data_IF_432392680770
#
_entry.id   IF_432392680770
#
_cell.length_a   1.000
_cell.length_b   1.000
_cell.length_c   1.000
_cell.angle_alpha   90.00
_cell.angle_beta   90.00
_cell.angle_gamma   90.00
#
_symmetry.space_group_name_H-M   'P 1'
#
loop_
_entity.id
_entity.type
_entity.pdbx_description
1 polymer ?
#
# COMPACT_ATOMS: atom_id res chain seq x y z
N UNK A 1 12.76 -19.93 0.13
CA UNK A 1 12.55 -21.13 -1.14
C UNK A 1 11.04 -20.98 -1.65
N UNK A 2 10.55 -21.41 -2.62
CA UNK A 2 9.92 -21.42 -3.55
C UNK A 2 9.66 -22.52 -4.30
N UNK A 3 8.05 -22.70 -4.75
CA UNK A 3 7.45 -23.75 -5.48
C UNK A 3 7.76 -23.87 -6.51
N UNK A 4 8.84 -24.67 -7.21
CA UNK A 4 8.99 -24.50 -8.79
C UNK A 4 8.07 -25.60 -9.24
N UNK A 5 7.76 -26.92 -8.80
CA UNK A 5 7.12 -28.19 -9.65
C UNK A 5 5.87 -28.93 -8.41
N UNK A 6 5.05 -29.11 -8.66
CA UNK A 6 3.85 -30.12 -7.99
C UNK A 6 3.93 -31.66 -9.04
N UNK A 7 4.71 -32.65 -8.42
CA UNK A 7 4.06 -33.82 -9.62
C UNK A 7 3.01 -34.62 -9.24
N UNK A 8 2.42 -34.56 -8.17
CA UNK A 8 0.93 -35.46 -7.80
C UNK A 8 0.05 -34.13 -6.58
N UNK A 9 -1.27 -34.18 -6.73
CA UNK A 9 -2.02 -33.11 -5.81
C UNK A 9 -2.90 -34.08 -5.63
N UNK A 10 -3.68 -34.00 -4.53
CA UNK A 10 -4.30 -34.78 -4.29
C UNK A 10 -4.95 -34.06 -3.23
N UNK A 11 -6.54 -33.33 -3.31
CA UNK A 11 -7.14 -32.79 -2.40
C UNK A 11 -8.83 -33.85 -2.54
N UNK A 12 -9.07 -34.28 -1.23
CA UNK A 12 -10.23 -34.86 -0.96
C UNK A 12 -11.62 -34.14 -1.41
N UNK A 13 -12.56 -34.52 -1.47
CA UNK A 13 -13.95 -34.03 -1.74
C UNK A 13 -14.27 -33.55 -0.24
N UNK A 14 -14.34 -34.43 0.49
CA UNK A 14 -14.71 -34.31 2.03
C UNK A 14 -13.73 -32.88 2.64
N UNK A 15 -13.77 -32.00 2.84
CA UNK A 15 -12.83 -31.08 3.68
C UNK A 15 -13.53 -30.81 5.20
N UNK A 16 -13.17 -30.65 5.99
CA UNK A 16 -13.35 -30.43 6.99
C UNK A 16 -13.89 -28.78 6.67
N UNK A 17 -15.49 -28.78 7.28
CA UNK A 17 -16.63 -27.77 7.09
C UNK A 17 -17.00 -27.00 8.41
N UNK A 18 -17.05 -25.63 7.90
CA UNK A 18 -17.60 -25.15 8.93
C UNK A 18 -16.27 -24.11 9.53
N UNK A 19 -16.60 -22.59 9.88
CA UNK A 19 -15.87 -21.59 10.83
C UNK A 19 -15.27 -22.13 11.59
N UNK A 20 -13.76 -22.03 11.66
CA UNK A 20 -13.17 -22.52 12.64
C UNK A 20 -12.56 -24.16 12.48
N UNK A 21 -12.57 -24.56 11.56
CA UNK A 21 -12.08 -25.98 11.09
C UNK A 21 -11.01 -25.82 11.09
N UNK A 22 -9.95 -26.80 11.78
CA UNK A 22 -8.28 -26.94 12.29
C UNK A 22 -7.82 -28.03 11.16
N UNK A 23 -6.67 -27.73 10.55
CA UNK A 23 -6.26 -28.56 10.06
C UNK A 23 -4.66 -28.97 10.60
N UNK A 24 -4.21 -30.33 10.31
CA UNK A 24 -3.64 -30.69 10.66
C UNK A 24 -2.23 -31.04 9.88
N UNK A 25 -0.88 -31.08 9.41
CA UNK A 25 -0.40 -30.95 8.99
C UNK A 25 0.99 -31.68 9.18
N UNK A 26 1.37 -32.44 8.27
CA UNK A 26 3.43 -32.64 8.58
C UNK A 26 4.06 -33.02 7.49
N UNK A 27 5.31 -32.32 7.10
CA UNK A 27 5.81 -32.44 5.90
C UNK A 27 6.96 -33.24 6.02
N UNK A 28 7.49 -33.92 4.88
CA UNK A 28 8.31 -34.84 4.83
C UNK A 28 9.43 -34.49 3.85
N UNK A 29 10.69 -34.16 4.08
CA UNK A 29 11.97 -33.96 3.14
C UNK A 29 12.27 -35.14 2.51
N UNK A 30 12.48 -35.21 1.00
CA UNK A 30 12.76 -36.96 0.79
C UNK A 30 14.20 -36.34 0.19
N UNK A 31 14.55 -35.33 -0.61
CA UNK A 31 16.20 -34.90 -0.93
C UNK A 31 16.15 -33.74 -1.12
N UNK A 32 17.87 -33.40 -1.28
CA UNK A 32 18.35 -31.90 -1.38
C UNK A 32 19.17 -32.35 -2.62
N UNK A 33 19.33 -31.76 -3.56
CA UNK A 33 19.87 -31.39 -4.64
C UNK A 33 20.39 -29.84 -5.06
N UNK A 34 21.31 -29.87 -4.92
CA UNK A 34 22.14 -28.09 -4.75
C UNK A 34 20.78 -26.92 -4.15
N UNK A 35 20.33 -26.23 -4.96
CA UNK A 35 19.40 -25.06 -4.89
C UNK A 35 18.09 -25.88 -4.94
N UNK A 36 17.98 -27.58 -4.77
CA UNK A 36 16.66 -27.53 -5.04
C UNK A 36 16.11 -28.70 -3.32
N UNK A 37 14.89 -28.07 -3.20
CA UNK A 37 14.38 -29.30 -2.21
C UNK A 37 13.21 -29.95 -2.67
N UNK A 38 13.24 -31.22 -2.45
CA UNK A 38 12.07 -32.00 -2.53
C UNK A 38 11.47 -32.31 -1.40
N UNK A 39 10.32 -32.12 -1.56
CA UNK A 39 9.33 -32.88 -0.34
C UNK A 39 8.03 -33.47 -0.45
N UNK A 40 7.08 -33.55 0.54
CA UNK A 40 6.17 -34.27 0.86
C UNK A 40 5.00 -33.63 1.41
N UNK A 41 4.32 -33.04 1.24
CA UNK A 41 3.20 -32.81 2.56
C UNK A 41 1.70 -33.40 2.79
N UNK A 42 1.67 -33.37 3.42
CA UNK A 42 0.34 -34.30 4.11
C UNK A 42 0.11 -33.56 4.94
N UNK A 43 -1.49 -33.49 4.64
CA UNK A 43 -2.55 -32.60 5.42
C UNK A 43 -3.88 -33.31 6.07
N UNK A 44 -4.26 -33.59 7.10
CA UNK A 44 -5.53 -33.82 7.27
C UNK A 44 -6.25 -33.31 8.41
N UNK A 45 -7.75 -33.44 8.84
CA UNK A 45 -8.07 -32.89 9.87
C UNK A 45 -7.72 -32.91 11.33
N UNK A 46 -8.01 -32.32 12.28
CA UNK A 46 -7.12 -32.26 13.33
C UNK A 46 -7.26 -34.29 13.72
N UNK A 47 -8.35 -34.83 14.01
CA UNK A 47 -8.04 -36.24 14.66
C UNK A 47 -7.14 -36.89 13.59
N UNK A 48 -6.98 -36.34 12.51
CA UNK A 48 -6.10 -37.07 11.16
C UNK A 48 -6.54 -38.04 11.09
N UNK A 49 -7.99 -38.45 10.70
CA UNK A 49 -8.71 -39.66 9.91
C UNK A 49 -8.54 -40.05 8.87
N UNK A 50 -8.01 -39.28 8.10
CA UNK A 50 -7.84 -39.15 6.73
C UNK A 50 -7.13 -38.10 6.02
N UNK A 51 -6.26 -38.14 5.28
CA UNK A 51 -5.38 -37.45 4.44
C UNK A 51 -6.55 -36.25 3.66
N UNK A 52 -6.40 -35.30 3.76
CA UNK A 52 -7.31 -34.02 3.20
C UNK A 52 -6.85 -33.75 1.84
N UNK A 53 -5.69 -33.19 2.32
CA UNK A 53 -4.82 -32.91 0.95
C UNK A 53 -3.45 -33.48 0.89
N UNK A 54 -2.67 -34.07 -0.26
CA UNK A 54 -1.67 -34.17 0.08
C UNK A 54 -0.83 -34.01 -1.16
N UNK A 55 0.37 -33.62 -1.05
CA UNK A 55 1.22 -33.03 -2.32
C UNK A 55 2.64 -33.88 -2.40
N UNK A 56 3.06 -34.94 -3.37
CA UNK A 56 3.54 -35.41 -3.29
C UNK A 56 4.69 -35.09 -4.30
N UNK A 57 6.37 -35.31 -4.46
CA UNK A 57 7.34 -34.50 -4.87
C UNK A 57 7.61 -33.24 -5.04
N UNK A 58 6.47 -32.42 -4.51
CA UNK A 58 6.67 -30.53 -4.68
C UNK A 58 8.42 -30.42 -4.59
N UNK A 59 8.87 -29.86 -5.24
CA UNK A 59 10.37 -29.00 -5.73
C UNK A 59 10.19 -27.76 -4.93
N UNK A 60 10.72 -27.17 -4.41
CA UNK A 60 11.42 -26.24 -3.63
C UNK A 60 12.70 -25.31 -4.23
N UNK A 61 12.70 -24.79 -4.86
CA UNK A 61 13.59 -23.96 -5.18
C UNK A 61 14.05 -22.57 -4.42
N UNK A 62 15.32 -22.76 -3.84
CA UNK A 62 16.25 -21.34 -2.92
C UNK A 62 16.49 -20.68 -3.97
N UNK A 63 16.05 -19.93 -3.93
CA UNK A 63 15.50 -18.45 -4.81
C UNK A 63 16.60 -16.90 -4.15
N UNK A 64 17.33 -17.10 -3.05
CA UNK A 64 18.42 -16.36 -2.28
C UNK A 64 19.34 -17.07 -1.42
N UNK A 65 20.41 -16.95 -2.47
CA UNK A 65 21.94 -17.26 -1.73
C UNK A 65 22.06 -16.91 -0.64
N UNK A 66 21.94 -18.12 0.39
CA UNK A 66 23.01 -17.24 1.47
C UNK A 66 24.31 -17.73 1.16
N UNK A 67 25.09 -15.68 1.04
CA UNK A 67 26.65 -15.73 0.34
C UNK A 67 27.39 -16.01 1.79
N UNK A 68 28.01 -17.19 1.82
CA UNK A 68 28.52 -17.16 2.93
C UNK A 68 28.64 -18.94 3.97
N UNK A 69 29.64 -19.33 4.21
CA UNK A 69 31.14 -20.20 3.40
C UNK A 69 31.30 -21.60 3.79
N UNK A 70 31.59 -21.71 2.64
CA UNK A 70 31.93 -23.20 2.81
C UNK A 70 33.70 -23.42 3.00
N UNK A 71 34.12 -23.27 4.63
CA UNK A 71 34.90 -22.74 5.00
C UNK A 71 35.70 -23.62 6.67
N UNK A 72 35.75 -24.53 6.58
CA UNK A 72 35.67 -25.72 8.00
C UNK A 72 35.72 -24.66 9.06
N UNK A 73 35.42 -25.14 10.27
CA UNK A 73 35.59 -25.40 11.91
C UNK A 73 36.43 -24.54 12.46
N UNK A 74 35.46 -23.35 13.19
CA UNK A 74 35.32 -23.38 14.48
C UNK A 74 33.67 -22.90 14.94
N UNK A 75 33.74 -23.61 16.40
CA UNK A 75 32.53 -23.37 17.46
C UNK A 75 31.84 -21.42 17.07
N UNK A 76 30.99 -21.54 16.44
CA UNK A 76 30.13 -20.65 16.39
C UNK A 76 28.42 -21.05 17.48
N UNK A 77 28.46 -19.96 17.81
CA UNK A 77 26.74 -20.07 18.70
C UNK A 77 25.76 -20.53 18.26
N UNK A 78 24.72 -21.44 18.35
CA UNK A 78 23.39 -20.90 17.23
C UNK A 78 22.89 -19.16 17.13
N UNK A 79 23.43 -18.34 16.20
CA UNK A 79 22.66 -17.27 15.62
C UNK A 79 21.70 -17.84 15.15
N UNK A 80 20.34 -17.42 15.88
CA UNK A 80 19.32 -17.75 15.39
C UNK A 80 19.09 -17.51 13.81
N UNK A 81 19.33 -18.40 12.55
CA UNK A 81 18.90 -18.54 11.31
C UNK A 81 17.66 -17.25 11.56
N UNK A 82 17.59 -15.98 11.60
CA UNK A 82 16.40 -15.48 11.50
C UNK A 82 15.46 -15.77 9.84
N UNK A 83 15.05 -16.52 9.86
CA UNK A 83 13.73 -16.84 8.61
C UNK A 83 12.67 -15.54 8.72
N UNK A 84 13.60 -15.08 7.68
CA UNK A 84 13.07 -13.97 6.91
C UNK A 84 11.35 -14.21 6.22
N UNK A 85 10.10 -14.18 6.86
CA UNK A 85 8.77 -14.30 6.60
C UNK A 85 8.44 -12.63 6.21
N UNK A 86 8.15 -12.61 4.84
CA UNK A 86 7.51 -11.60 4.75
C UNK A 86 6.12 -11.62 4.73
N UNK A 87 5.68 -10.38 5.70
CA UNK A 87 3.74 -10.47 5.76
C UNK A 87 3.43 -9.26 4.89
N UNK A 88 2.43 -9.57 4.09
CA UNK A 88 1.41 -8.39 3.23
C UNK A 88 1.10 -7.18 4.60
N UNK A 89 1.67 -6.28 4.69
CA UNK A 89 0.83 -4.91 5.64
C UNK A 89 -0.18 -3.64 4.77
N UNK A 90 -1.07 -3.23 4.93
CA UNK A 90 -1.80 -2.30 4.61
C UNK A 90 -1.03 -1.47 4.85
N UNK A 91 -0.87 -0.15 4.35
CA UNK A 91 -0.79 1.24 4.78
C UNK A 91 -1.47 2.03 4.20
N UNK A 92 -1.73 3.06 4.85
CA UNK A 92 -3.04 4.39 4.55
C UNK A 92 -1.99 5.12 3.30
N UNK A 93 -2.56 5.46 2.02
CA UNK A 93 -1.21 6.02 1.33
C UNK A 93 -2.05 8.03 1.37
N UNK A 94 -1.10 8.83 1.99
CA UNK A 94 -1.13 10.08 2.13
C UNK A 94 -1.82 11.01 0.54
N UNK A 95 -1.54 10.23 -0.26
CA UNK A 95 -2.17 10.79 -1.86
C UNK A 95 -3.33 11.04 -1.88
N UNK A 96 -4.58 10.29 -1.29
CA UNK A 96 -5.60 10.00 -1.07
C UNK A 96 -6.16 11.24 -0.14
N UNK A 97 -5.56 11.90 0.58
CA UNK A 97 -6.05 12.23 1.81
C UNK A 97 -7.02 13.62 1.22
N UNK A 98 -8.13 13.53 1.09
CA UNK A 98 -9.00 14.70 0.70
C UNK A 98 -9.94 15.49 1.86
N UNK A 99 -9.62 15.58 3.38
CA UNK A 99 -10.40 16.40 4.32
C UNK A 99 -9.26 16.39 5.41
N UNK A 100 -9.61 16.88 6.33
CA UNK A 100 -8.95 17.14 7.69
C UNK A 100 -9.09 16.08 8.15
N UNK A 101 -10.49 15.38 8.27
CA UNK A 101 -10.72 14.10 8.87
C UNK A 101 -9.79 12.89 8.41
N UNK A 102 -9.74 12.92 7.15
CA UNK A 102 -8.80 11.63 6.29
C UNK A 102 -7.61 12.15 7.27
N UNK A 103 -7.07 13.33 7.33
CA UNK A 103 -5.73 13.27 7.98
C UNK A 103 -5.66 12.74 9.44
N UNK A 104 -6.57 13.14 9.89
CA UNK A 104 -6.74 12.97 11.25
C UNK A 104 -6.84 11.12 11.38
N UNK A 105 -7.67 10.35 10.42
CA UNK A 105 -7.55 9.00 10.69
C UNK A 105 -6.66 8.34 10.37
N UNK A 106 -5.87 9.42 9.41
CA UNK A 106 -4.27 8.52 8.50
C UNK A 106 -3.42 8.99 10.05
N UNK A 107 -3.22 9.96 10.75
CA UNK A 107 -2.56 9.87 11.75
C UNK A 107 -2.70 8.79 12.92
N UNK A 108 -4.04 8.46 13.14
CA UNK A 108 -4.58 7.66 14.24
C UNK A 108 -4.64 6.60 14.22
N UNK A 109 -4.44 6.20 12.71
CA UNK A 109 -5.13 4.30 12.39
C UNK A 109 -3.46 3.63 12.43
N UNK A 110 -2.53 4.45 12.88
CA UNK A 110 -1.44 3.57 12.72
C UNK A 110 0.01 3.08 13.68
N UNK A 111 -1.16 3.17 15.14
CA UNK A 111 -0.49 2.32 16.25
C UNK A 111 -1.58 2.51 18.08
N UNK A 112 -1.59 1.93 18.51
CA UNK A 112 -1.75 1.96 20.25
C UNK A 112 -1.20 3.51 20.50
N UNK A 113 0.57 3.23 20.06
CA UNK A 113 0.81 4.64 20.29
C UNK A 113 0.69 5.84 19.66
N UNK A 114 -0.11 6.60 19.59
CA UNK A 114 -0.06 8.10 18.57
C UNK A 114 1.02 8.79 18.99
N UNK A 115 1.89 8.54 17.92
CA UNK A 115 2.78 9.35 17.55
C UNK A 115 2.41 9.62 16.22
N UNK A 116 3.06 11.25 16.14
CA UNK A 116 2.93 11.65 14.78
C UNK A 116 3.72 11.59 13.72
N UNK A 117 4.59 10.35 14.22
CA UNK A 117 5.75 10.14 12.72
C UNK A 117 5.10 8.74 12.81
N UNK A 118 4.05 8.05 13.10
CA UNK A 118 3.52 6.60 12.45
C UNK A 118 3.11 6.83 10.89
N UNK A 119 2.82 7.84 10.34
CA UNK A 119 2.36 7.96 9.32
C UNK A 119 3.32 7.75 8.12
N UNK A 120 4.48 8.43 9.06
CA UNK A 120 6.21 7.72 8.17
C UNK A 120 6.74 6.98 7.13
N UNK A 121 5.75 5.28 7.76
CA UNK A 121 6.37 4.40 7.30
C UNK A 121 5.33 4.27 6.20
N UNK A 122 4.32 4.89 6.17
CA UNK A 122 3.39 4.99 5.10
C UNK A 122 3.68 6.28 3.58
N UNK A 123 4.79 7.28 3.95
CA UNK A 123 4.79 7.73 2.92
C UNK A 123 6.52 6.60 2.79
N UNK A 124 7.70 6.51 3.37
CA UNK A 124 8.61 5.75 3.13
C UNK A 124 8.52 4.54 2.16
N UNK A 125 7.33 3.84 2.64
CA UNK A 125 7.17 2.63 1.88
C UNK A 125 6.35 2.80 0.70
N UNK A 126 5.91 3.83 0.44
CA UNK A 126 5.04 4.19 -1.01
C UNK A 126 5.88 4.18 -2.33
N UNK A 127 7.68 4.93 -1.60
CA UNK A 127 7.98 4.90 -3.11
C UNK A 127 9.51 4.64 -2.39
N UNK A 128 10.63 4.41 -3.59
CA UNK A 128 12.22 3.82 -2.78
C UNK A 128 12.61 4.62 -3.16
N UNK A 129 12.24 5.82 -3.54
CA UNK A 129 13.29 7.17 -4.14
C UNK A 129 13.18 8.71 -3.37
N UNK A 130 12.51 8.32 -2.01
CA UNK A 130 12.01 9.10 -1.06
C UNK A 130 13.09 10.32 -0.58
N UNK A 131 12.50 11.63 -0.84
CA UNK A 131 13.32 12.77 -0.79
C UNK A 131 12.61 13.31 0.65
N UNK A 132 13.44 13.23 1.67
CA UNK A 132 13.19 13.78 2.75
C UNK A 132 13.74 15.42 3.43
N UNK A 133 13.09 16.55 3.59
CA UNK A 133 13.66 17.81 3.61
C UNK A 133 13.38 17.73 5.42
N UNK A 134 14.71 17.82 6.56
CA UNK A 134 14.50 18.05 7.97
C UNK A 134 14.96 19.40 7.94
N UNK A 135 14.04 20.30 8.86
CA UNK A 135 14.44 21.57 9.12
C UNK A 135 14.28 21.55 10.67
N UNK A 136 16.06 22.22 11.12
CA UNK A 136 15.63 21.98 12.77
C UNK A 136 16.19 23.63 13.13
N UNK A 137 14.77 24.37 13.42
CA UNK A 137 15.08 25.46 14.08
C UNK A 137 15.75 26.31 15.81
N UNK A 138 14.96 24.76 16.83
CA UNK A 138 15.48 25.25 17.44
C UNK A 138 15.66 23.70 18.21
N UNK A 139 16.31 23.68 19.60
CA UNK A 139 16.66 21.97 19.92
C UNK A 139 16.16 21.70 21.08
N UNK A 140 14.65 22.28 21.43
CA UNK A 140 14.05 20.90 22.41
C UNK A 140 13.85 19.97 21.87
N UNK A 141 13.74 19.36 23.07
CA UNK A 141 14.06 17.43 23.39
C UNK A 141 13.20 17.21 22.65
N UNK A 142 11.50 17.93 22.56
CA UNK A 142 10.58 16.59 21.29
C UNK A 142 10.87 16.85 20.09
N UNK A 143 11.75 18.05 19.93
CA UNK A 143 12.25 18.02 18.01
C UNK A 143 13.21 17.12 18.25
N UNK A 144 14.03 16.76 18.78
CA UNK A 144 14.95 15.78 19.17
C UNK A 144 14.04 14.43 19.27
N UNK A 145 13.77 14.43 19.77
CA UNK A 145 12.94 13.04 20.19
C UNK A 145 11.92 12.49 18.63
N UNK A 146 11.62 13.71 18.19
CA UNK A 146 10.98 13.06 16.66
C UNK A 146 11.95 12.77 15.72
N UNK A 147 13.33 12.81 15.64
CA UNK A 147 14.50 13.17 14.52
C UNK A 147 14.81 11.70 15.30
N UNK A 148 15.20 11.24 16.68
CA UNK A 148 15.66 9.92 17.20
C UNK A 148 14.55 8.57 16.81
N UNK A 149 13.38 9.37 16.71
CA UNK A 149 11.95 8.19 15.87
C UNK A 149 12.07 8.24 14.61
N UNK A 150 12.70 9.29 13.59
CA UNK A 150 12.92 8.91 12.41
C UNK A 150 13.83 8.21 12.27
N UNK A 151 15.02 8.02 12.98
CA UNK A 151 16.23 7.19 12.68
C UNK A 151 15.69 5.89 13.20
N UNK A 152 14.88 5.55 14.46
CA UNK A 152 14.80 4.18 14.81
C UNK A 152 13.52 3.63 14.06
N UNK A 153 13.29 4.17 13.06
CA UNK A 153 12.51 3.52 11.81
C UNK A 153 13.05 2.32 11.17
N UNK A 154 12.30 1.76 11.16
CA UNK A 154 12.32 0.20 9.52
C UNK A 154 12.61 0.77 8.73
N UNK A 155 12.17 1.65 8.12
CA UNK A 155 12.01 2.04 6.94
C UNK A 155 12.67 3.42 6.88
N UNK A 156 13.47 3.97 6.17
CA UNK A 156 14.33 5.14 5.88
C UNK A 156 13.94 5.62 4.46
N UNK A 157 14.02 7.13 4.14
CA UNK A 157 14.05 7.51 3.12
C UNK A 157 15.22 7.56 2.39
N UNK A 158 15.42 6.99 1.32
CA UNK A 158 16.45 6.79 0.25
C UNK A 158 17.31 8.24 0.43
N UNK A 159 16.61 9.55 0.86
CA UNK A 159 17.50 11.02 0.95
C UNK A 159 17.16 11.52 1.88
N UNK A 160 17.84 12.20 3.21
CA UNK A 160 17.35 13.25 3.74
C UNK A 160 18.54 14.52 3.63
N UNK A 161 18.08 15.80 3.31
CA UNK A 161 18.35 16.99 2.76
C UNK A 161 18.14 17.42 4.66
N UNK A 162 19.14 17.83 5.59
CA UNK A 162 19.41 18.23 6.48
C UNK A 162 19.40 19.96 6.96
N UNK A 163 18.43 20.68 7.33
CA UNK A 163 19.00 21.71 7.16
C UNK A 163 18.22 22.56 8.99
N UNK A 164 19.75 23.13 9.44
CA UNK A 164 19.49 23.86 10.38
C UNK A 164 19.75 24.87 10.54
N UNK A 165 18.69 25.96 11.66
CA UNK A 165 18.76 27.34 11.51
C UNK A 165 19.68 28.35 12.86
N UNK A 166 20.89 27.00 13.23
CA UNK A 166 21.65 27.63 14.26
C UNK A 166 23.12 26.28 14.11
N UNK A 167 23.92 26.51 14.27
CA UNK A 167 25.31 25.57 14.04
C UNK A 167 24.90 24.41 15.32
N UNK A 168 24.56 24.97 16.62
CA UNK A 168 23.99 23.87 17.58
C UNK A 168 23.50 23.14 16.97
N UNK A 169 21.87 23.36 16.65
CA UNK A 169 20.77 22.37 16.15
C UNK A 169 21.57 21.71 14.83
N UNK A 170 22.60 21.74 14.18
CA UNK A 170 22.73 21.37 13.11
C UNK A 170 23.65 20.40 13.04
N UNK A 171 24.52 20.39 15.13
CA UNK A 171 25.21 19.11 15.78
C UNK A 171 24.32 18.57 16.74
N UNK A 172 23.32 18.84 16.65
CA UNK A 172 22.29 18.01 17.62
C UNK A 172 21.40 16.96 15.94
N UNK A 173 21.64 17.71 14.81
CA UNK A 173 20.72 17.09 13.95
C UNK A 173 22.28 15.46 13.73
N UNK A 174 23.05 15.86 13.54
CA UNK A 174 24.36 15.31 13.05
C UNK A 174 24.17 13.95 13.68
N UNK A 175 24.38 14.57 15.74
CA UNK A 175 24.44 13.54 16.74
C UNK A 175 23.46 12.29 16.90
N UNK A 176 22.32 13.10 16.09
CA UNK A 176 21.17 12.56 16.52
C UNK A 176 20.87 11.71 15.05
N UNK A 177 20.94 11.73 13.96
CA UNK A 177 20.23 10.95 12.97
C UNK A 177 22.01 9.99 12.09
N UNK A 178 23.02 10.61 12.68
CA UNK A 178 24.50 10.02 12.21
C UNK A 178 24.82 10.19 11.17
N UNK A 179 25.85 9.56 10.50
CA UNK A 179 26.61 9.84 9.10
C UNK A 179 25.57 9.04 8.13
N UNK A 180 26.09 9.19 6.69
CA UNK A 180 25.25 8.96 5.30
C UNK A 180 25.52 7.37 5.94
N UNK A 181 24.57 6.20 5.27
CA UNK A 181 24.56 4.71 5.31
C UNK A 181 24.60 4.48 3.54
N UNK A 182 25.16 3.36 3.39
CA UNK A 182 24.31 2.42 2.31
C UNK A 182 23.24 2.75 1.70
N UNK A 183 22.50 2.99 2.71
CA UNK A 183 21.00 2.95 2.19
C UNK A 183 19.98 4.36 2.39
N UNK A 184 20.93 5.17 3.11
CA UNK A 184 20.46 6.67 3.14
C UNK A 184 21.70 7.57 2.90
N UNK A 185 21.55 8.89 2.07
CA UNK A 185 22.45 9.72 1.80
C UNK A 185 21.70 10.65 2.56
N UNK A 186 22.68 11.49 3.00
CA UNK A 186 22.28 12.38 4.10
C UNK A 186 23.19 13.49 4.17
N UNK A 187 22.48 15.12 3.47
CA UNK A 187 23.32 16.43 3.62
C UNK A 187 22.96 17.20 4.83
N UNK A 188 23.99 18.16 5.50
CA UNK A 188 23.99 18.99 6.57
C UNK A 188 24.08 20.24 6.08
N UNK A 189 23.36 21.08 6.09
CA UNK A 189 24.05 22.21 6.10
C UNK A 189 23.60 23.43 7.08
N UNK A 190 23.94 24.26 7.66
CA UNK A 190 23.54 24.92 8.30
C UNK A 190 23.10 26.44 7.74
N UNK A 191 22.45 27.54 8.05
CA UNK A 191 22.35 28.74 7.51
C UNK A 191 21.18 29.55 8.90
N UNK A 192 21.27 30.87 8.64
CA UNK A 192 20.44 31.47 9.39
C UNK A 192 19.34 31.60 9.19
N UNK A 193 18.22 31.59 10.38
CA UNK A 193 16.57 31.64 10.12
C UNK A 193 16.37 32.25 8.64
N UNK A 194 16.70 32.98 9.00
CA UNK A 194 15.99 34.29 7.96
C UNK A 194 16.16 33.61 6.36
N UNK A 195 17.71 33.23 6.17
CA UNK A 195 17.80 32.79 4.85
C UNK A 195 17.30 31.23 4.52
N UNK A 196 17.10 30.41 5.87
CA UNK A 196 16.37 29.04 5.78
C UNK A 196 15.26 29.22 4.72
N UNK A 197 14.12 29.95 5.64
CA UNK A 197 12.51 29.96 4.40
C UNK A 197 12.83 30.17 2.98
N UNK A 198 14.04 31.13 2.76
CA UNK A 198 14.27 31.89 1.48
C UNK A 198 15.06 30.55 0.49
N UNK A 199 15.85 29.71 1.09
CA UNK A 199 16.58 28.65 0.10
C UNK A 199 16.74 27.51 0.70
N UNK A 200 15.16 27.45 0.25
CA UNK A 200 14.52 25.74 0.11
C UNK A 200 14.65 25.20 -1.07
N UNK A 201 15.31 24.22 -0.68
CA UNK A 201 15.43 23.77 -2.28
C UNK A 201 14.00 23.30 -3.05
N UNK A 202 14.29 23.80 -4.20
CA UNK A 202 13.99 23.60 -5.25
C UNK A 202 14.07 22.09 -6.24
N UNK A 203 13.12 20.81 -5.51
CA UNK A 203 12.84 19.81 -6.23
C UNK A 203 12.09 18.95 -6.01
N UNK A 204 11.96 17.32 -6.30
CA UNK A 204 10.77 16.41 -5.75
C UNK A 204 11.70 16.23 -4.41
N UNK A 205 11.08 17.07 -3.28
CA UNK A 205 10.47 16.51 -1.68
C UNK A 205 9.62 15.56 -1.17
N UNK A 206 9.36 14.72 -0.97
CA UNK A 206 8.06 13.79 -1.07
C UNK A 206 7.62 14.67 0.64
N UNK A 207 8.40 14.74 1.52
CA UNK A 207 8.03 14.98 2.83
C UNK A 207 8.95 16.28 3.31
N UNK A 208 8.59 16.87 4.03
CA UNK A 208 9.45 18.26 4.99
C UNK A 208 8.76 17.66 6.23
N UNK A 209 10.03 17.46 7.25
CA UNK A 209 9.54 17.44 8.22
C UNK A 209 10.56 18.87 9.48
N UNK A 210 9.50 19.67 9.38
CA UNK A 210 9.91 21.31 10.02
C UNK A 210 9.68 21.19 11.41
N UNK A 211 10.64 21.44 12.31
CA UNK A 211 11.04 20.97 13.69
C UNK A 211 11.26 22.10 14.39
N UNK A 212 10.28 22.80 15.29
CA UNK A 212 10.68 24.08 16.23
C UNK A 212 10.24 25.05 15.24
N UNK A 213 9.07 25.20 14.58
CA UNK A 213 9.32 26.25 13.21
C UNK A 213 8.66 27.96 14.08
N UNK A 214 9.36 28.98 13.68
CA UNK A 214 8.62 30.12 14.38
C UNK A 214 7.84 30.63 13.75
N UNK A 215 7.11 30.95 14.31
CA UNK A 215 5.73 31.62 13.60
C UNK A 215 4.70 30.38 12.62
N UNK A 216 4.33 29.57 13.03
CA UNK A 216 4.18 28.43 12.00
C UNK A 216 3.04 28.60 11.22
N UNK A 217 1.86 29.58 11.31
CA UNK A 217 0.82 30.08 10.72
C UNK A 217 1.59 30.97 9.63
N UNK A 218 2.35 31.57 9.99
CA UNK A 218 3.05 32.15 9.25
C UNK A 218 4.08 31.56 7.82
N UNK A 219 4.59 30.61 8.39
CA UNK A 219 5.75 29.84 7.32
C UNK A 219 5.39 28.53 6.94
N UNK A 220 4.29 27.99 7.41
CA UNK A 220 3.19 27.24 6.93
C UNK A 220 3.20 27.14 5.61
N UNK A 221 2.78 27.96 5.02
CA UNK A 221 2.16 28.71 3.55
C UNK A 221 3.91 28.42 2.84
N UNK A 222 5.04 28.53 3.03
CA UNK A 222 6.48 28.58 2.34
C UNK A 222 6.64 27.10 2.18
N UNK A 223 6.34 26.17 3.08
CA UNK A 223 6.85 25.03 3.74
C UNK A 223 5.68 24.32 2.85
N UNK A 224 4.72 24.64 2.77
CA UNK A 224 3.40 23.71 1.96
C UNK A 224 3.94 23.96 0.11
N UNK A 225 4.85 24.75 -0.56
CA UNK A 225 5.13 25.17 -1.55
C UNK A 225 6.33 23.39 -2.14
N UNK A 226 7.06 23.20 -1.13
CA UNK A 226 8.39 22.56 -1.16
C UNK A 226 7.63 20.97 -1.34
N UNK A 227 6.92 21.11 -0.81
CA UNK A 227 6.17 19.11 -0.22
C UNK A 227 4.83 19.18 -0.10
N UNK A 228 4.20 18.24 -0.64
CA UNK A 228 2.93 17.92 -0.51
C UNK A 228 2.67 17.10 0.46
N UNK A 229 3.37 16.80 1.36
CA UNK A 229 3.28 16.28 3.13
C UNK A 229 4.03 17.17 3.84
N UNK A 230 3.67 17.88 5.02
CA UNK A 230 4.50 17.93 6.30
C UNK A 230 4.33 17.46 7.24
N UNK A 231 4.96 17.80 8.29
CA UNK A 231 4.76 17.29 9.61
C UNK A 231 5.85 18.84 10.42
N UNK A 232 4.71 19.80 11.05
CA UNK A 232 5.42 20.70 11.84
C UNK A 232 5.40 21.09 13.55
N UNK A 233 6.50 20.93 13.77
CA UNK A 233 6.34 21.53 15.30
C UNK A 233 6.54 22.81 15.66
N UNK A 234 6.14 23.50 16.58
CA UNK A 234 6.06 25.19 16.72
C UNK A 234 7.13 25.10 17.97
N UNK A 235 8.18 26.07 17.67
CA UNK A 235 9.19 26.92 18.93
C UNK A 235 8.24 27.13 20.03
N UNK A 236 7.45 28.07 20.20
CA UNK A 236 6.81 29.11 21.60
C UNK A 236 5.90 28.09 21.60
N UNK A 237 4.87 28.28 23.19
CA UNK A 237 4.13 27.53 24.14
C UNK A 237 2.89 27.88 23.88
N UNK A 238 2.80 28.80 22.50
CA UNK A 238 1.53 29.41 22.55
C UNK A 238 0.28 28.27 21.50
N UNK A 239 -0.81 27.73 21.77
CA UNK A 239 -0.95 27.00 20.77
C UNK A 239 -2.21 27.86 20.05
N UNK A 240 -1.88 28.27 18.83
CA UNK A 240 -2.32 28.98 18.04
C UNK A 240 -3.41 28.13 16.86
N UNK A 241 -4.35 28.17 16.86
CA UNK A 241 -5.08 27.48 15.24
C UNK A 241 -4.38 28.50 14.04
N UNK A 242 -3.76 27.98 13.34
CA UNK A 242 -3.96 28.48 12.13
C UNK A 242 -4.73 27.30 10.78
N UNK A 243 -4.56 28.06 9.70
CA UNK A 243 -4.93 27.41 8.62
C UNK A 243 -4.48 27.86 6.93
N UNK A 244 -4.23 26.99 6.51
CA UNK A 244 -3.01 27.17 5.22
C UNK A 244 -3.90 27.04 4.05
N UNK A 245 -4.40 27.53 3.32
CA UNK A 245 -5.28 28.60 2.11
C UNK A 245 -4.85 27.05 1.33
N UNK A 246 -5.67 26.26 0.74
CA UNK A 246 -5.40 24.86 -0.27
C UNK A 246 -4.53 23.90 0.90
N UNK A 247 -4.38 23.23 1.64
CA UNK A 247 -4.21 22.15 2.35
C UNK A 247 -5.28 21.63 3.76
N UNK A 248 -4.75 20.71 3.68
CA UNK A 248 -5.41 19.38 5.04
C UNK A 248 -4.58 19.83 6.17
N UNK A 249 -5.44 19.82 7.26
CA UNK A 249 -4.67 19.98 8.78
C UNK A 249 -5.13 19.15 9.94
N UNK A 250 -4.28 18.27 10.48
CA UNK A 250 -4.32 17.33 11.66
C UNK A 250 -3.36 18.29 12.83
N UNK A 251 -4.27 17.97 13.92
CA UNK A 251 -3.12 18.65 14.76
C UNK A 251 -3.50 17.98 15.75
N UNK A 252 -2.28 16.92 16.24
CA UNK A 252 -1.91 16.64 17.42
C UNK A 252 -1.26 17.34 18.70
N UNK A 253 -2.28 17.64 19.35
CA UNK A 253 -2.15 18.09 20.65
C UNK A 253 -1.58 18.14 21.90
N UNK A 254 -1.16 16.78 22.31
CA UNK A 254 -0.60 15.91 23.27
C UNK A 254 0.94 16.69 22.76
N UNK A 255 1.26 16.37 21.21
CA UNK A 255 2.78 16.49 20.98
C UNK A 255 3.15 17.76 20.08
N UNK A 256 2.33 18.55 20.41
CA UNK A 256 2.20 20.03 19.64
C UNK A 256 2.67 20.22 17.93
N UNK A 257 2.39 19.31 17.17
CA UNK A 257 2.70 18.73 16.16
C UNK A 257 1.47 18.65 14.91
N UNK A 258 1.45 19.36 14.25
CA UNK A 258 0.58 19.76 12.42
C UNK A 258 1.57 19.19 11.43
N UNK A 259 0.43 18.28 10.84
CA UNK A 259 0.49 17.24 9.74
C UNK A 259 -0.48 18.35 8.84
N UNK A 260 0.77 18.66 7.74
CA UNK A 260 0.20 19.17 6.58
C UNK A 260 -0.34 18.46 5.22
N UNK A 261 -1.03 18.18 4.87
CA UNK A 261 -1.19 17.85 3.28
C UNK A 261 -1.36 18.96 2.28
N UNK A 262 -0.26 19.08 1.35
CA UNK A 262 -0.96 20.42 0.49
C UNK A 262 -1.93 19.71 -0.63
N UNK A 263 -2.62 20.49 -0.79
CA UNK A 263 -3.73 20.03 -2.35
C UNK A 263 -3.22 20.23 -3.46
N UNK A 264 -1.62 20.46 -3.29
CA UNK A 264 -0.70 21.25 -4.47
C UNK A 264 -0.65 20.37 -5.76
N UNK A 265 -0.85 21.02 -6.64
CA UNK A 265 -1.06 20.90 -8.39
C UNK A 265 0.06 19.68 -9.04
N UNK A 266 0.74 18.84 -8.32
CA UNK A 266 1.78 17.67 -8.58
C UNK A 266 0.36 16.26 -9.05
N UNK A 267 0.26 16.84 -10.17
CA UNK A 267 -0.28 15.85 -11.23
C UNK A 267 0.29 16.71 -12.60
N UNK A 268 1.02 15.58 -12.78
CA UNK A 268 1.40 15.75 -14.26
C UNK A 268 0.06 15.06 -15.27
N UNK A 269 -0.31 16.08 -16.03
CA UNK A 269 -1.67 16.15 -16.15
C UNK A 269 -1.53 14.80 -16.86
N UNK A 270 -2.01 13.60 -16.10
CA UNK A 270 -2.17 12.69 -17.12
C UNK A 270 -3.33 12.49 -17.91
N UNK A 271 -3.28 12.57 -19.59
CA UNK A 271 -4.44 13.04 -20.34
C UNK A 271 -5.00 11.65 -19.74
N UNK A 272 -6.79 11.52 -19.42
CA UNK A 272 -8.10 11.21 -18.73
C UNK A 272 -7.73 9.99 -20.45
N UNK A 273 -8.23 8.94 -20.38
CA UNK A 273 -8.46 8.12 -21.60
C UNK A 273 -9.89 8.99 -22.58
N UNK A 274 -9.46 8.76 -23.66
CA UNK A 274 -10.74 9.47 -24.51
C UNK A 274 -11.66 8.95 -24.11
N UNK A 275 -12.10 7.52 -24.14
CA UNK A 275 -13.21 6.68 -23.87
C UNK A 275 -13.14 5.75 -22.77
N UNK A 276 -13.75 5.15 -21.53
CA UNK A 276 -13.97 4.28 -20.69
C UNK A 276 -14.97 3.46 -20.48
N UNK A 277 -14.70 2.13 -20.61
CA UNK A 277 -15.78 1.08 -20.84
C UNK A 277 -16.01 0.62 -19.43
N UNK A 278 -17.50 0.95 -18.73
CA UNK A 278 -18.09 0.34 -17.22
C UNK A 278 -18.66 -1.41 -17.86
N UNK A 279 -17.78 -2.40 -17.14
CA UNK A 279 -18.46 -3.71 -17.73
C UNK A 279 -18.99 -3.82 -16.31
N UNK A 280 -20.36 -4.18 -16.11
CA UNK A 280 -21.30 -4.83 -15.66
C UNK A 280 -21.91 -6.33 -15.42
N UNK A 281 -22.46 -6.50 -14.36
CA UNK A 281 -22.84 -7.39 -13.95
C UNK A 281 -24.02 -7.86 -14.93
N UNK A 282 -24.85 -9.19 -15.03
CA UNK A 282 -25.80 -9.00 -16.14
C UNK A 282 -27.36 -8.90 -15.38
N UNK A 283 -27.29 -8.80 -14.20
CA UNK A 283 -28.32 -8.01 -12.99
C UNK A 283 -27.29 -7.22 -12.15
N UNK A 284 -28.31 -5.85 -12.41
CA UNK A 284 -27.83 -5.09 -11.28
C UNK A 284 -28.71 -4.55 -10.49
N UNK A 285 -28.18 -4.16 -9.12
CA UNK A 285 -28.74 -3.79 -7.74
C UNK A 285 -29.47 -2.24 -8.15
N UNK A 286 -30.43 -2.24 -6.91
CA UNK A 286 -31.01 -0.75 -7.25
C UNK A 286 -29.74 0.27 -6.58
N UNK A 287 -28.62 -0.11 -6.07
CA UNK A 287 -27.26 0.49 -5.46
C UNK A 287 -26.68 0.71 -6.69
N UNK A 288 -26.34 -0.51 -7.25
CA UNK A 288 -25.03 -0.71 -7.92
C UNK A 288 -25.86 0.42 -9.39
N UNK A 289 -26.95 0.38 -9.45
CA UNK A 289 -27.50 1.16 -10.46
C UNK A 289 -27.36 2.68 -10.62
N UNK A 290 -27.73 3.09 -9.46
CA UNK A 290 -27.92 4.55 -8.66
C UNK A 290 -25.74 4.88 -8.69
N UNK A 291 -25.02 4.12 -8.12
CA UNK A 291 -23.15 4.01 -8.32
C UNK A 291 -22.83 4.19 -9.93
N UNK A 292 -23.13 3.20 -10.64
CA UNK A 292 -23.32 3.29 -11.99
C UNK A 292 -23.41 4.45 -12.71
N UNK A 293 -24.78 5.33 -12.75
CA UNK A 293 -25.62 6.53 -13.28
C UNK A 293 -24.52 7.68 -12.47
N UNK A 294 -24.56 7.69 -11.13
CA UNK A 294 -23.35 8.77 -10.77
C UNK A 294 -21.81 8.42 -11.37
N UNK A 295 -21.59 7.58 -11.55
CA UNK A 295 -19.97 7.58 -11.92
C UNK A 295 -19.78 7.78 -13.95
N UNK A 296 -21.25 7.35 -14.33
CA UNK A 296 -20.99 7.84 -15.58
C UNK A 296 -20.95 9.25 -15.64
N UNK A 297 -22.23 10.14 -15.22
CA UNK A 297 -21.88 11.37 -15.02
C UNK A 297 -20.63 12.17 -14.68
N UNK A 298 -20.19 11.83 -13.97
CA UNK A 298 -18.98 12.02 -13.20
C UNK A 298 -17.63 11.87 -14.01
N UNK A 299 -17.74 10.68 -14.77
CA UNK A 299 -16.69 10.47 -16.03
C UNK A 299 -16.93 11.49 -17.07
N UNK A 300 -18.06 11.78 -17.42
CA UNK A 300 -19.05 12.23 -18.63
C UNK A 300 -18.17 13.95 -18.51
N UNK A 301 -18.41 14.44 -16.77
CA UNK A 301 -18.03 15.62 -16.50
C UNK A 301 -16.70 16.11 -16.68
N UNK A 302 -15.88 14.81 -16.77
CA UNK A 302 -14.59 14.74 -16.96
C UNK A 302 -13.98 14.86 -18.25
N UNK A 303 -15.12 14.97 -19.17
CA UNK A 303 -14.73 14.91 -20.82
C UNK A 303 -14.65 13.39 -21.15
N UNK A 304 -14.80 12.30 -20.31
CA UNK A 304 -14.72 11.14 -20.71
C UNK A 304 -15.39 10.56 -21.26
N UNK A 305 -15.61 10.29 -22.42
CA UNK A 305 -16.61 8.80 -23.29
C UNK A 305 -17.14 7.78 -22.52
N UNK A 306 -18.01 7.33 -22.28
CA UNK A 306 -18.65 6.33 -21.34
C UNK A 306 -19.66 5.41 -22.20
N UNK A 307 -19.17 4.07 -22.23
CA UNK A 307 -20.06 2.57 -22.87
C UNK A 307 -20.22 1.43 -21.56
N UNK A 308 -21.07 1.01 -22.16
CA UNK A 308 -21.16 0.00 -21.50
C UNK A 308 -21.03 -1.82 -21.80
N UNK A 309 -20.62 -2.19 -21.69
CA UNK A 309 -20.95 -3.50 -21.64
C UNK A 309 -21.47 -4.97 -20.22
N UNK A 310 -21.58 -6.36 -20.88
CA UNK A 310 -21.38 -6.78 -19.92
C UNK A 310 -20.43 -8.22 -20.15
N UNK A 311 -20.02 -9.12 -19.07
CA UNK A 311 -19.06 -9.84 -19.23
C UNK A 311 -19.34 -11.01 -20.32
N UNK A 312 -19.44 -11.17 -21.25
CA UNK A 312 -19.66 -11.69 -22.63
C UNK A 312 -18.69 -11.73 -23.92
N UNK A 313 -18.52 -12.74 -24.42
CA UNK A 313 -17.64 -13.22 -25.33
C UNK A 313 -17.94 -11.70 -26.17
N UNK A 314 -18.85 -11.59 -26.94
CA UNK A 314 -19.18 -10.72 -27.87
C UNK A 314 -18.71 -9.33 -27.56
N UNK A 315 -19.37 -9.06 -26.27
CA UNK A 315 -19.08 -7.74 -24.98
C UNK A 315 -17.39 -7.73 -24.95
N UNK A 316 -16.83 -8.44 -24.73
CA UNK A 316 -15.47 -8.28 -24.23
C UNK A 316 -14.41 -7.94 -25.59
N UNK A 317 -15.36 -8.73 -26.82
CA UNK A 317 -14.45 -8.48 -27.90
C UNK A 317 -14.14 -7.53 -29.03
N UNK A 318 -15.01 -6.15 -28.34
CA UNK A 318 -14.92 -4.84 -28.76
C UNK A 318 -14.13 -4.00 -27.25
N UNK A 319 -13.17 -4.46 -26.85
CA UNK A 319 -12.35 -3.83 -25.58
C UNK A 319 -10.95 -3.36 -25.78
N UNK A 320 -10.50 -4.19 -27.10
CA UNK A 320 -9.07 -4.56 -27.24
C UNK A 320 -8.11 -2.92 -26.89
N UNK A 321 -7.78 -2.56 -26.35
CA UNK A 321 -6.85 -1.43 -26.02
C UNK A 321 -7.43 -0.52 -25.24
N UNK A 322 -8.64 -0.92 -24.77
CA UNK A 322 -9.39 0.01 -23.97
C UNK A 322 -8.89 0.21 -22.11
N UNK A 323 -9.45 1.26 -21.69
CA UNK A 323 -9.94 1.63 -20.53
C UNK A 323 -10.98 0.93 -20.21
N UNK A 324 -10.82 0.63 -18.96
CA UNK A 324 -12.34 -0.48 -18.60
C UNK A 324 -12.42 -0.49 -17.03
N UNK A 325 -13.76 0.11 -16.70
CA UNK A 325 -13.70 -0.30 -14.99
C UNK A 325 -14.96 -1.43 -14.73
N UNK A 326 -14.33 -2.49 -14.63
CA UNK A 326 -15.11 -3.71 -13.82
C UNK A 326 -16.00 -3.48 -12.73
N UNK A 327 -17.28 -3.68 -12.47
CA UNK A 327 -18.08 -3.66 -11.86
C UNK A 327 -18.81 -4.84 -11.23
N UNK A 328 -18.03 -5.67 -12.12
CA UNK A 328 -18.86 -7.26 -11.95
C UNK A 328 -19.00 -7.84 -9.98
N UNK A 329 -17.78 -7.28 -9.65
CA UNK A 329 -17.80 -8.01 -8.03
C UNK A 329 -18.03 -7.04 -7.12
N UNK A 330 -18.44 -5.78 -7.44
CA UNK A 330 -18.87 -4.81 -6.07
C UNK A 330 -20.33 -5.41 -5.50
N UNK A 331 -21.45 -6.33 -5.84
CA UNK A 331 -22.41 -6.65 -5.55
C UNK A 331 -22.01 -7.99 -4.82
N UNK A 332 -21.44 -8.51 -5.80
CA UNK A 332 -21.69 -10.24 -5.76
C UNK A 332 -19.94 -11.26 -6.03
N UNK A 333 -19.68 -11.65 -5.85
CA UNK A 333 -18.74 -12.92 -5.95
C UNK A 333 -19.07 -13.44 -7.01
N UNK A 334 -18.14 -13.03 -8.31
CA UNK A 334 -18.03 -13.90 -9.81
C UNK A 334 -17.11 -14.67 -9.80
N UNK A 335 -15.48 -14.31 -9.76
CA UNK A 335 -14.61 -15.34 -9.45
C UNK A 335 -14.62 -16.82 -9.55
N UNK A 336 -15.45 -17.26 -8.11
CA UNK A 336 -15.24 -18.03 -7.16
C UNK A 336 -16.45 -19.00 -7.97
N UNK A 337 -17.33 -18.78 -9.03
CA UNK A 337 -18.65 -18.76 -9.43
C UNK A 337 -18.28 -18.93 -10.87
N UNK A 338 -17.62 -18.70 -11.45
CA UNK A 338 -17.56 -18.69 -12.99
C UNK A 338 -18.33 -19.83 -14.05
N UNK A 339 -19.12 -19.60 -14.58
CA UNK A 339 -19.72 -20.66 -15.72
C UNK A 339 -18.56 -20.28 -17.14
N UNK A 340 -18.59 -21.72 -17.41
CA UNK A 340 -17.71 -21.91 -18.62
C UNK A 340 -17.84 -20.48 -19.46
N UNK A 341 -18.34 -19.57 -19.80
CA UNK A 341 -18.68 -18.83 -20.63
C UNK A 341 -18.19 -17.18 -20.76
N UNK A 342 -18.53 -17.18 -19.10
CA UNK A 342 -17.55 -15.94 -18.08
C UNK A 342 -16.22 -16.36 -18.48
N UNK A 343 -15.64 -17.44 -17.87
CA UNK A 343 -14.42 -18.19 -18.14
C UNK A 343 -13.71 -17.40 -19.81
N UNK A 344 -13.93 -17.86 -20.22
CA UNK A 344 -14.05 -17.60 -21.81
C UNK A 344 -14.18 -16.52 -22.11
N UNK A 345 -14.70 -15.69 -21.70
CA UNK A 345 -15.13 -14.31 -22.09
C UNK A 345 -13.98 -13.79 -20.77
N UNK A 346 -13.68 -13.66 -19.85
CA UNK A 346 -12.32 -13.51 -18.82
C UNK A 346 -10.76 -13.52 -19.87
N UNK A 347 -11.05 -14.96 -20.06
CA UNK A 347 -9.72 -15.31 -21.07
C UNK A 347 -9.81 -13.55 -22.37
N UNK A 348 -10.34 -13.85 -22.87
CA UNK A 348 -10.14 -13.06 -24.08
C UNK A 348 -10.23 -11.16 -23.45
N UNK A 349 -10.77 -11.16 -22.41
CA UNK A 349 -10.60 -9.79 -21.77
C UNK A 349 -9.04 -9.42 -21.35
N UNK A 350 -8.63 -10.35 -20.24
CA UNK A 350 -7.31 -9.93 -19.85
C UNK A 350 -6.26 -9.77 -21.25
N UNK A 351 -6.51 -10.89 -22.73
CA UNK A 351 -5.81 -11.13 -23.45
C UNK A 351 -6.13 -9.66 -24.39
N UNK A 352 -6.65 -8.77 -24.44
CA UNK A 352 -6.61 -7.48 -25.14
C UNK A 352 -6.84 -6.47 -24.78
N UNK A 353 -7.32 -5.74 -23.22
CA UNK A 353 -7.22 -5.01 -22.47
C UNK A 353 -6.28 -4.22 -22.32
N UNK A 354 -6.45 -3.05 -22.71
CA UNK A 354 -5.34 -1.68 -22.27
C UNK A 354 -4.91 -1.96 -20.93
N UNK A 355 -6.00 -1.70 -20.50
CA UNK A 355 -6.29 -0.85 -18.48
C UNK A 355 -7.70 -1.42 -18.16
N UNK A 356 -7.42 -2.49 -17.21
CA UNK A 356 -8.82 -3.44 -16.45
C UNK A 356 -8.27 -2.76 -15.31
N UNK A 357 -9.58 -1.71 -14.32
CA UNK A 357 -9.53 -1.32 -13.21
C UNK A 357 -10.64 -2.50 -12.45
N UNK A 358 -10.44 -3.47 -11.56
CA UNK A 358 -10.99 -4.36 -11.33
C UNK A 358 -11.72 -3.85 -9.76
N UNK A 359 -12.83 -3.36 -9.18
CA UNK A 359 -13.24 -3.20 -7.61
C UNK A 359 -14.15 -4.62 -7.51
N UNK A 360 -13.69 -4.88 -6.03
CA UNK A 360 -14.46 -5.51 -5.54
C UNK A 360 -14.99 -5.17 -3.98
N UNK A 361 -15.89 -5.72 -3.18
CA UNK A 361 -16.12 -5.64 -1.82
C UNK A 361 -16.31 -6.75 -0.97
N UNK A 362 -14.77 -6.88 -0.97
CA UNK A 362 -14.64 -8.32 0.57
C UNK A 362 -14.25 -7.78 1.56
N UNK A 363 -13.24 -6.34 1.70
CA UNK A 363 -13.14 -5.78 2.96
C UNK A 363 -11.59 -6.97 3.55
N UNK A 364 -10.34 -6.76 2.62
CA UNK A 364 -9.08 -7.13 3.21
C UNK A 364 -8.77 -6.80 4.10
N UNK A 365 -8.49 -5.79 4.07
CA UNK A 365 -7.98 -4.83 5.94
C UNK A 365 -8.59 -5.80 6.73
N UNK A 366 -10.05 -5.56 6.74
CA UNK A 366 -10.57 -6.35 7.87
C UNK A 366 -10.38 -8.01 7.88
N UNK A 367 -9.82 -8.46 7.25
CA UNK A 367 -9.90 -9.83 7.01
C UNK A 367 -11.04 -10.99 6.38
N UNK A 368 -11.22 -10.04 5.46
CA UNK A 368 -12.82 -10.22 4.62
C UNK A 368 -13.75 -10.38 5.48
N UNK A 369 -14.38 -9.79 6.32
CA UNK A 369 -15.54 -10.03 6.68
C UNK A 369 -16.81 -10.59 6.12
N UNK A 370 -17.28 -11.29 5.99
CA UNK A 370 -17.76 -12.19 5.44
C UNK A 370 -17.92 -11.60 3.67
N UNK A 371 -16.71 -11.34 3.26
CA UNK A 371 -16.56 -11.02 1.95
C UNK A 371 -15.33 -12.07 0.85
N UNK A 372 -14.85 -13.36 2.16
CA UNK A 372 -14.06 -13.76 1.81
C UNK A 372 -13.95 -14.74 0.24
N UNK A 373 -14.97 -14.80 -0.24
CA UNK A 373 -15.59 -15.01 -2.06
C UNK A 373 -14.74 -13.94 -2.88
N UNK A 374 -14.98 -12.91 -2.27
CA UNK A 374 -14.21 -11.64 -3.51
C UNK A 374 -12.27 -11.92 -3.26
N UNK A 375 -11.96 -12.85 -2.61
CA UNK A 375 -10.12 -12.73 -2.21
C UNK A 375 -9.92 -13.39 -3.61
N UNK A 376 -10.68 -14.62 -3.94
CA UNK A 376 -10.40 -14.74 -5.42
C UNK A 376 -9.63 -14.45 -6.50
N UNK A 377 -10.35 -13.15 -6.83
CA UNK A 377 -10.50 -12.49 -7.58
C UNK A 377 -8.87 -11.42 -7.43
N UNK A 378 -8.63 -11.09 -5.74
CA UNK A 378 -6.80 -10.77 -5.69
C UNK A 378 -6.32 -11.52 -6.07
N UNK A 379 -6.40 -12.90 -5.68
CA UNK A 379 -5.25 -13.86 -5.98
C UNK A 379 -5.26 -14.22 -7.37
N UNK A 380 -6.34 -14.13 -8.56
CA UNK A 380 -6.41 -14.42 -10.07
C UNK A 380 -5.70 -12.99 -10.48
N UNK A 381 -5.56 -11.69 -10.06
CA UNK A 381 -5.49 -10.72 -10.82
C UNK A 381 -4.33 -10.26 -10.53
N UNK A 382 -3.32 -11.09 -9.07
CA UNK A 382 -2.05 -11.22 -8.60
C UNK A 382 -0.92 -12.17 -9.53
N UNK A 383 -2.12 -13.09 -10.12
CA UNK A 383 -1.07 -14.40 -11.05
C UNK A 383 -1.27 -13.74 -12.61
N UNK A 384 -2.51 -13.13 -12.98
CA UNK A 384 -2.35 -12.27 -14.59
C UNK A 384 -1.44 -11.01 -14.34
N UNK A 385 -1.28 -10.65 -13.55
CA UNK A 385 -0.21 -9.26 -13.72
C UNK A 385 1.36 -10.07 -13.85
N UNK A 386 1.08 -11.33 -13.36
CA UNK A 386 2.63 -11.67 -13.92
C UNK A 386 2.70 -12.56 -14.98
N UNK A 387 1.41 -13.55 -15.45
CA UNK A 387 1.21 -13.46 -16.67
C UNK A 387 1.21 -12.74 -17.71
N UNK A 388 0.66 -11.88 -17.61
CA UNK A 388 0.48 -10.45 -18.88
C UNK A 388 1.00 -9.43 -18.44
N UNK A 389 2.06 -8.90 -18.13
CA UNK A 389 2.50 -7.97 -17.96
C UNK A 389 2.48 -6.64 -18.36
N UNK A 390 1.82 -6.84 -19.86
CA UNK A 390 1.31 -5.86 -20.95
C UNK A 390 -0.16 -5.26 -20.58
N UNK A 391 -0.50 -5.82 -19.49
CA UNK A 391 -2.14 -5.27 -19.11
C UNK A 391 -1.77 -4.82 -17.80
N UNK A 392 -2.09 -3.53 -17.79
CA UNK A 392 -2.45 -3.21 -16.56
C UNK A 392 -3.79 -3.19 -15.76
N UNK A 393 -3.73 -3.95 -14.23
CA UNK A 393 -4.57 -4.67 -14.07
C UNK A 393 -4.69 -4.35 -12.38
N UNK A 394 -5.01 -2.78 -12.03
CA UNK A 394 -5.62 -2.31 -10.67
C UNK A 394 -6.66 -2.83 -10.28
N UNK A 395 -6.61 -2.98 -8.91
CA UNK A 395 -7.93 -4.20 -8.31
C UNK A 395 -7.80 -2.47 -7.01
N UNK A 396 -9.32 -2.10 -6.65
CA UNK A 396 -9.57 -1.58 -5.11
C UNK A 396 -10.42 -2.75 -5.03
N UNK A 397 -10.28 -3.31 -3.08
CA UNK A 397 -11.28 -3.69 -2.47
C UNK A 397 -11.82 -2.64 -1.46
N UNK A 398 -13.19 -2.65 -1.70
CA UNK A 398 -13.87 -1.54 -0.80
C UNK A 398 -14.21 -2.70 0.50
N UNK A 399 -14.69 -1.82 1.86
CA UNK A 399 -14.81 -2.28 3.13
C UNK A 399 -16.11 -3.08 2.96
N UNK A 400 -15.94 -4.49 3.81
CA UNK A 400 -17.33 -5.06 3.47
C UNK A 400 -19.04 -3.94 3.99
N UNK A 401 -18.41 -2.74 4.93
CA UNK A 401 -19.60 -2.31 5.38
C UNK A 401 -19.58 -1.05 4.35
N UNK A 402 -18.65 -0.89 3.41
CA UNK A 402 -19.10 0.38 2.51
C UNK A 402 -20.31 0.60 1.74
N UNK A 403 -21.02 1.81 1.90
CA UNK A 403 -22.63 1.73 0.90
C UNK A 403 -22.07 2.59 -0.05
N UNK A 404 -22.26 1.39 -1.33
CA UNK A 404 -22.36 2.16 -2.83
C UNK A 404 -23.28 2.91 -3.02
N UNK A 405 -24.38 3.29 -2.05
CA UNK A 405 -25.28 4.02 -2.52
C UNK A 405 -24.78 5.91 -1.77
N UNK A 406 -23.95 5.91 -1.30
CA UNK A 406 -23.21 6.83 -1.11
C UNK A 406 -22.10 7.79 -2.15
N UNK A 407 -22.09 8.81 -2.87
CA UNK A 407 -22.04 9.57 -3.68
C UNK A 407 -20.31 9.43 -3.71
N UNK A 408 -19.82 9.89 -2.11
CA UNK A 408 -18.62 9.46 -1.86
C UNK A 408 -17.62 8.04 -2.09
N UNK A 409 -18.46 7.08 -2.44
CA UNK A 409 -17.34 6.33 -2.95
C UNK A 409 -17.09 6.51 -4.43
N UNK A 410 -18.29 6.56 -4.69
CA UNK A 410 -17.80 7.25 -6.74
C UNK A 410 -17.09 8.01 -6.71
N UNK A 411 -16.46 9.21 -6.09
CA UNK A 411 -15.73 9.89 -5.56
C UNK A 411 -14.39 9.31 -5.34
N UNK A 412 -14.16 8.09 -4.14
CA UNK A 412 -13.23 7.68 -4.17
C UNK A 412 -12.35 6.73 -5.41
N UNK A 413 -13.74 5.76 -5.78
CA UNK A 413 -13.17 5.09 -7.00
C UNK A 413 -12.62 5.88 -8.21
N UNK A 414 -13.26 7.12 -8.66
CA UNK A 414 -12.54 7.48 -9.64
C UNK A 414 -11.26 7.89 -9.19
N UNK A 415 -11.14 8.98 -7.83
CA UNK A 415 -9.56 9.31 -7.88
C UNK A 415 -8.72 8.00 -7.64
N UNK A 416 -9.12 6.89 -7.07
CA UNK A 416 -8.08 5.48 -7.39
C UNK A 416 -8.04 5.18 -9.20
N UNK A 417 -9.02 5.32 -9.65
CA UNK A 417 -8.94 5.02 -11.05
C UNK A 417 -7.64 5.97 -11.88
N UNK A 418 -8.02 7.31 -11.80
CA UNK A 418 -7.33 8.46 -12.05
C UNK A 418 -5.99 8.40 -11.21
N UNK A 419 -5.68 7.67 -10.77
CA UNK A 419 -4.36 7.46 -10.17
C UNK A 419 -3.42 6.18 -10.90
N UNK A 420 -4.02 4.95 -10.97
CA UNK A 420 -3.80 4.14 -11.16
C UNK A 420 -3.64 4.30 -13.08
N UNK A 421 -3.91 5.34 -14.29
CA UNK A 421 -3.70 5.23 -14.74
C UNK A 421 -2.42 5.83 -15.44
N UNK A 422 -1.59 6.17 -14.13
CA UNK A 422 0.20 6.79 -13.34
C UNK A 422 0.85 5.60 -13.73
N UNK A 423 2.25 5.83 -14.65
CA UNK A 423 3.35 5.27 -15.24
C UNK A 423 3.93 5.29 -13.53
N UNK A 424 3.92 4.07 -13.29
CA UNK A 424 4.48 3.16 -11.90
C UNK A 424 3.45 3.45 -10.31
N UNK A 425 2.19 3.74 -11.40
CA UNK A 425 0.75 3.11 -10.23
C UNK A 425 1.07 2.18 -9.03
N UNK A 426 0.39 1.96 -8.46
CA UNK A 426 0.18 0.76 -7.89
C UNK A 426 -0.95 0.33 -8.04
N UNK A 427 -0.92 -1.41 -8.04
CA UNK A 427 -1.67 -2.31 -9.07
C UNK A 427 -2.90 -2.76 -8.09
N UNK A 428 -2.28 -2.51 -6.24
CA UNK A 428 -3.37 -3.00 -5.40
C UNK A 428 -3.80 -2.02 -4.28
N UNK A 429 -5.26 -1.51 -4.01
CA UNK A 429 -5.84 -0.67 -3.08
C UNK A 429 -6.61 -1.76 -2.50
N UNK A 430 -6.71 -0.85 -1.33
CA UNK A 430 -8.01 -1.21 -0.43
C UNK A 430 -8.52 0.22 0.14
N UNK A 431 -9.91 -0.10 0.19
CA UNK A 431 -10.48 1.05 0.91
C UNK A 431 -10.93 0.39 2.83
N UNK A 432 -10.77 1.55 3.49
CA UNK A 432 -11.23 0.85 4.91
C UNK A 432 -11.18 2.39 5.48
N UNK A 433 -12.75 2.99 5.92
CA UNK A 433 -13.28 4.33 6.64
C UNK A 433 -12.52 5.21 5.41
N UNK A 434 -13.46 5.18 4.55
CA UNK A 434 -13.03 5.77 3.32
C UNK A 434 -11.76 6.47 3.44
N UNK A 435 -10.83 5.55 3.73
CA UNK A 435 -9.25 6.00 3.39
C UNK A 435 -8.53 5.11 2.32
N UNK A 436 -7.88 5.14 1.38
CA UNK A 436 -7.11 4.06 0.72
C UNK A 436 -6.36 3.45 1.15
N UNK A 437 -5.99 2.44 1.48
CA UNK A 437 -4.46 1.48 1.28
C UNK A 437 -3.84 0.97 0.70
N UNK A 438 -2.56 0.98 0.15
CA UNK A 438 -1.90 0.44 -0.53
C UNK A 438 -1.04 -0.84 0.23
N UNK A 439 -0.87 -2.07 -0.27
CA UNK A 439 -0.22 -3.25 -0.09
C UNK A 439 1.12 -3.29 -0.11
N UNK A 440 2.26 -3.79 0.71
CA UNK A 440 3.37 -3.42 0.75
C UNK A 440 4.03 -5.27 1.44
N UNK A 441 4.69 -5.46 1.24
CA UNK A 441 6.05 -6.64 1.61
C UNK A 441 6.72 -6.61 3.00
N UNK A 442 6.42 -6.85 3.71
CA UNK A 442 7.22 -6.08 5.42
C UNK A 442 7.72 -7.55 5.74
N UNK A 443 8.64 -7.66 6.93
CA UNK A 443 9.64 -8.58 7.27
C UNK A 443 8.94 -8.66 8.63
N UNK A 444 8.18 -10.21 8.73
CA UNK A 444 7.53 -10.31 10.14
C UNK A 444 8.97 -10.77 10.96
N UNK A 445 8.75 -10.10 12.09
CA UNK A 445 9.53 -10.29 13.30
C UNK A 445 9.49 -11.15 14.31
N UNK A 446 8.36 -12.00 14.05
CA UNK A 446 7.52 -12.71 15.06
C UNK A 446 7.42 -14.22 14.87
N UNK A 447 7.87 -14.36 13.75
CA UNK A 447 7.80 -16.07 13.57
C UNK A 447 9.06 -17.24 14.43
N UNK A 448 9.21 -16.84 15.52
CA UNK A 448 10.52 -17.59 15.99
C UNK A 448 9.55 -18.33 17.24
N UNK A 449 8.71 -19.32 17.28
CA UNK A 449 8.00 -19.64 17.98
C UNK A 449 8.64 -21.13 17.75
N UNK A 450 9.58 -21.99 18.18
CA UNK A 450 10.22 -23.19 18.42
C UNK A 450 9.65 -23.84 19.67
N UNK A 451 8.48 -24.48 18.88
CA UNK A 451 8.07 -25.64 19.67
C UNK A 451 9.01 -27.20 20.33
#
# INVERSE_FOLDING_TARGET
>A
MVPYSIQELYIAREQPQGSGALYSCYGRSLSQNGHETTTELFVSDEKWTKPKITIKNFVLRQVTSSIGLETASTSLSPSATAKTCAEMTWFPDPSFVTSNGDLVELVSSTSEKKSAVNFLDSVFLKKLDNVVLVLLFDEVQSNVDILLELKRRTYLPQRIISMAASEAALQVMRTTLGEPSERTSMVYKWMPEAELLQTLPSGAIDLVLALGVPDVAKNASVLATVAPLMCLTQADHQDQSFEVLGSYFAHITHEKTYILSSIGSRTASNELPESVVLLLPASLSNDLQTFTATLRNKLTSLGVSVSQTNLTLQGVASLGNKSVISLLEIDSPLVCCWDKDQFNAFKKLISSVGHLFWITHGGVIQSWPNGIEFATSQGLLRVMRNEYPAAILPSLDLSAVADISDAQYVDLVLSVWCKSLVEDAEMEYAEHKNLIYIARATEETTFDWVI
#
